data_IF_755106665885
#
_entry.id   IF_755106665885
#
_cell.length_a   1.000
_cell.length_b   1.000
_cell.length_c   1.000
_cell.angle_alpha   90.00
_cell.angle_beta   90.00
_cell.angle_gamma   90.00
#
_symmetry.space_group_name_H-M   'P 1'
#
loop_
_entity.id
_entity.type
_entity.pdbx_description
1 polymer ?
#
# COMPACT_ATOMS: atom_id res chain seq x y z
N UNK A 1 -32.21 -40.70 23.96
CA UNK A 1 -30.43 -40.03 23.08
C UNK A 1 -30.26 -40.62 22.06
N UNK A 2 -29.87 -39.83 20.52
CA UNK A 2 -30.02 -39.53 19.93
C UNK A 2 -28.26 -39.22 19.44
N UNK A 3 -27.74 -39.97 18.77
CA UNK A 3 -26.34 -39.72 18.36
C UNK A 3 -26.15 -39.08 16.58
N UNK A 4 -25.03 -39.10 16.19
CA UNK A 4 -25.19 -38.23 14.71
C UNK A 4 -25.25 -37.06 14.29
N UNK A 5 -24.14 -35.87 14.56
CA UNK A 5 -23.19 -35.82 13.82
C UNK A 5 -23.04 -34.92 12.00
N UNK A 6 -22.70 -34.05 12.02
CA UNK A 6 -21.77 -32.98 10.95
C UNK A 6 -22.41 -32.55 9.66
N UNK A 7 -22.98 -31.57 9.31
CA UNK A 7 -22.35 -30.97 8.48
C UNK A 7 -22.58 -29.36 8.56
N UNK A 8 -21.53 -28.48 8.52
CA UNK A 8 -20.40 -28.02 7.52
C UNK A 8 -21.43 -26.92 6.70
N UNK A 9 -21.05 -25.42 6.60
CA UNK A 9 -20.90 -24.72 6.16
C UNK A 9 -22.04 -23.76 5.32
N UNK A 10 -22.53 -22.64 6.17
CA UNK A 10 -22.99 -21.65 5.42
C UNK A 10 -22.24 -20.26 5.58
N UNK A 11 -21.67 -19.16 4.89
CA UNK A 11 -21.77 -19.25 3.31
C UNK A 11 -20.73 -18.25 2.85
N UNK A 12 -19.96 -18.41 2.01
CA UNK A 12 -18.95 -17.56 1.68
C UNK A 12 -19.21 -16.55 1.40
N UNK A 13 -18.55 -15.36 1.57
CA UNK A 13 -19.10 -13.93 1.02
C UNK A 13 -17.84 -14.11 -0.19
N UNK A 14 -18.48 -14.44 -0.99
CA UNK A 14 -17.41 -13.99 -2.42
C UNK A 14 -17.19 -12.83 -2.81
N UNK A 15 -16.50 -12.07 -2.48
CA UNK A 15 -16.00 -11.00 -2.88
C UNK A 15 -15.62 -11.10 -4.01
N UNK A 16 -16.56 -11.34 -5.01
CA UNK A 16 -15.94 -11.54 -6.59
C UNK A 16 -15.50 -9.55 -6.70
N UNK A 17 -14.16 -9.46 -7.22
CA UNK A 17 -14.14 -8.15 -7.54
C UNK A 17 -12.63 -7.73 -7.78
N UNK A 18 -12.07 -8.76 -8.35
CA UNK A 18 -10.30 -8.49 -9.08
C UNK A 18 -10.85 -8.53 -10.70
N UNK A 19 -11.68 -7.48 -11.30
CA UNK A 19 -11.73 -6.89 -12.38
C UNK A 19 -10.11 -6.40 -12.75
N UNK A 20 -9.44 -7.25 -13.29
CA UNK A 20 -8.12 -6.54 -13.79
C UNK A 20 -8.17 -6.39 -15.20
N UNK A 21 -9.05 -5.43 -15.58
CA UNK A 21 -8.85 -4.63 -16.90
C UNK A 21 -7.87 -4.05 -16.85
N UNK A 22 -6.63 -4.68 -16.30
CA UNK A 22 -5.22 -3.94 -16.70
C UNK A 22 -5.07 -3.74 -18.18
N UNK A 23 -5.70 -2.05 -18.40
CA UNK A 23 -5.10 -1.68 -19.67
C UNK A 23 -3.91 -1.60 -19.51
N UNK A 24 -3.07 -1.40 -20.65
CA UNK A 24 -1.93 -2.33 -20.93
C UNK A 24 -0.97 -0.78 -21.05
N UNK A 25 -1.19 0.11 -20.07
CA UNK A 25 -0.36 1.20 -18.96
C UNK A 25 1.22 1.05 -18.96
N UNK A 26 2.03 1.77 -19.77
CA UNK A 26 2.95 1.56 -19.41
C UNK A 26 3.10 2.00 -17.80
N UNK A 27 3.45 1.56 -16.55
CA UNK A 27 3.69 1.71 -14.85
C UNK A 27 5.20 1.74 -14.72
N UNK A 28 5.76 1.86 -13.57
CA UNK A 28 7.13 2.62 -13.39
C UNK A 28 7.18 1.58 -12.34
N UNK A 29 8.15 1.50 -11.92
CA UNK A 29 8.35 0.76 -10.43
C UNK A 29 9.64 1.48 -9.42
N UNK A 30 8.42 1.38 -8.36
CA UNK A 30 9.51 2.30 -7.17
C UNK A 30 11.24 1.60 -7.19
N UNK A 31 12.42 2.38 -7.30
CA UNK A 31 13.66 2.22 -7.37
C UNK A 31 14.34 2.87 -6.37
N UNK A 32 14.60 1.99 -5.30
CA UNK A 32 15.76 2.41 -4.10
C UNK A 32 17.01 2.56 -4.37
N UNK A 33 17.59 3.52 -4.90
CA UNK A 33 19.53 3.60 -4.62
C UNK A 33 19.87 3.66 -3.61
N UNK A 34 19.42 4.53 -2.69
CA UNK A 34 20.02 4.53 -1.18
C UNK A 34 18.96 4.49 -0.52
N UNK A 35 19.42 3.26 0.19
CA UNK A 35 18.18 2.94 1.18
C UNK A 35 18.19 3.48 2.47
N UNK A 36 19.43 4.48 2.68
CA UNK A 36 19.29 5.49 3.92
C UNK A 36 19.20 6.74 4.00
N UNK A 37 18.46 7.13 2.89
CA UNK A 37 17.61 8.21 2.70
C UNK A 37 17.22 8.72 3.56
N UNK A 38 16.64 10.07 4.20
CA UNK A 38 15.65 10.64 5.05
C UNK A 38 14.46 10.81 4.48
N UNK A 39 14.76 11.22 2.68
CA UNK A 39 13.31 11.47 2.48
C UNK A 39 13.90 11.24 0.15
N UNK A 40 12.37 10.71 0.01
CA UNK A 40 12.61 9.98 -1.48
C UNK A 40 11.21 10.74 -2.13
N UNK A 41 11.34 11.15 -3.24
CA UNK A 41 10.08 12.06 -4.05
C UNK A 41 10.19 11.31 -5.33
N UNK A 42 9.05 10.48 -5.38
CA UNK A 42 8.65 9.63 -6.27
C UNK A 42 7.01 10.39 -7.31
N UNK A 43 7.19 11.57 -7.29
CA UNK A 43 6.18 12.21 -8.24
C UNK A 43 5.80 11.79 -9.56
N UNK A 44 5.01 11.98 -9.97
CA UNK A 44 4.79 11.65 -11.60
C UNK A 44 5.47 10.34 -12.20
N UNK A 45 5.22 9.64 -11.39
CA UNK A 45 5.91 8.14 -11.98
C UNK A 45 5.34 7.55 -12.43
N UNK A 46 4.02 7.68 -12.26
CA UNK A 46 2.63 6.60 -12.92
C UNK A 46 2.92 5.28 -11.88
N UNK A 47 3.03 4.83 -10.50
CA UNK A 47 3.42 4.04 -9.93
C UNK A 47 1.59 3.68 -9.55
N UNK A 48 1.27 2.55 -9.78
CA UNK A 48 0.16 2.29 -9.03
C UNK A 48 0.43 1.08 -8.09
N UNK A 49 1.46 1.07 -7.40
CA UNK A 49 1.48 -0.07 -6.17
C UNK A 49 2.40 0.66 -5.12
N UNK A 50 2.30 1.11 -4.04
CA UNK A 50 3.47 0.87 -3.17
C UNK A 50 3.90 -0.67 -2.97
N UNK A 51 5.34 -0.68 -3.46
CA UNK A 51 5.96 -1.98 -3.03
C UNK A 51 7.94 -1.80 -2.93
N UNK A 52 8.14 -2.69 -2.56
CA UNK A 52 9.49 -2.44 -2.62
C UNK A 52 10.32 -1.51 -1.48
N UNK A 53 9.41 -1.01 -0.51
CA UNK A 53 10.06 -0.26 0.47
C UNK A 53 10.39 -0.26 1.73
N UNK A 54 10.99 -1.79 1.99
CA UNK A 54 10.98 -2.44 3.50
C UNK A 54 12.58 -2.11 3.21
N UNK A 55 13.56 -1.80 1.97
CA UNK A 55 14.52 -1.33 2.49
C UNK A 55 14.80 0.02 3.40
N UNK A 56 13.99 0.80 3.56
CA UNK A 56 13.68 2.54 3.83
C UNK A 56 13.45 2.85 5.43
N UNK A 57 14.65 2.39 6.11
CA UNK A 57 15.01 1.74 7.40
C UNK A 57 14.48 3.34 7.97
N UNK A 58 15.06 4.44 7.64
CA UNK A 58 15.90 5.55 8.10
C UNK A 58 14.39 7.01 7.14
N UNK A 59 13.92 6.55 6.44
CA UNK A 59 13.18 7.23 5.54
C UNK A 59 11.90 8.31 6.46
N UNK A 60 11.76 9.68 6.15
CA UNK A 60 11.43 10.45 7.12
C UNK A 60 10.21 10.99 6.33
N UNK A 61 10.28 11.67 5.01
CA UNK A 61 9.44 11.68 4.29
C UNK A 61 9.22 10.60 2.63
N UNK A 62 8.01 10.86 2.40
CA UNK A 62 8.09 9.82 1.06
C UNK A 62 6.88 10.91 0.28
N UNK A 63 7.51 11.32 -0.54
CA UNK A 63 6.39 11.93 -1.32
C UNK A 63 5.74 11.14 -2.95
N UNK A 64 4.52 10.82 -2.74
CA UNK A 64 4.24 9.82 -3.99
C UNK A 64 2.89 10.60 -4.88
N UNK A 65 2.91 12.41 -4.66
CA UNK A 65 1.98 13.34 -5.66
C UNK A 65 1.16 13.00 -6.85
N UNK A 66 0.55 12.77 -7.77
CA UNK A 66 0.96 12.61 -8.90
C UNK A 66 1.17 10.65 -9.61
N UNK A 67 0.55 10.07 -8.83
CA UNK A 67 0.40 8.95 -9.08
C UNK A 67 -1.06 8.12 -9.75
N UNK A 68 -0.81 6.80 -9.89
CA UNK A 68 -2.17 5.99 -10.06
C UNK A 68 -2.63 5.07 -9.12
N UNK A 69 -1.77 5.35 -8.02
CA UNK A 69 -1.80 4.21 -6.90
C UNK A 69 -3.08 3.97 -6.28
N UNK A 70 -3.73 2.89 -5.99
CA UNK A 70 -5.29 2.38 -5.58
C UNK A 70 -5.38 2.36 -4.33
N UNK A 71 -4.03 1.50 -3.33
CA UNK A 71 -4.20 0.74 -2.47
C UNK A 71 -2.98 1.41 -1.44
N UNK A 72 -3.27 1.51 -0.23
CA UNK A 72 -2.01 1.59 0.65
C UNK A 72 -2.01 0.47 1.45
N UNK A 73 -0.96 0.05 1.02
CA UNK A 73 -0.17 -0.85 1.75
C UNK A 73 1.42 -1.53 1.77
N UNK A 74 1.84 -1.83 1.92
CA UNK A 74 2.95 -2.64 2.64
C UNK A 74 4.33 -1.45 3.38
N UNK A 75 3.87 -0.31 4.13
CA UNK A 75 4.23 0.29 4.81
C UNK A 75 4.80 -0.36 6.17
N UNK A 76 4.54 -1.20 6.35
CA UNK A 76 5.13 -2.19 7.70
C UNK A 76 6.14 -2.20 8.81
N UNK A 77 7.30 -1.70 7.40
CA UNK A 77 8.58 -1.46 8.06
C UNK A 77 8.82 0.38 8.48
N UNK A 78 8.02 1.05 7.45
CA UNK A 78 8.60 2.45 7.83
C UNK A 78 7.84 3.29 9.16
N UNK A 79 8.58 2.03 10.34
CA UNK A 79 8.35 3.16 11.51
C UNK A 79 8.85 4.29 11.80
N UNK A 80 9.82 4.91 10.87
CA UNK A 80 10.73 6.41 11.13
C UNK A 80 9.66 7.32 10.20
N UNK A 81 9.07 7.05 9.53
CA UNK A 81 7.94 8.16 8.90
C UNK A 81 7.35 8.72 9.72
N UNK A 82 7.66 9.77 8.88
CA UNK A 82 6.86 11.19 9.69
C UNK A 82 5.81 12.07 8.87
N UNK A 83 5.95 11.71 7.47
CA UNK A 83 5.42 12.52 6.42
C UNK A 83 5.14 11.99 5.34
N UNK A 84 3.91 11.13 4.87
CA UNK A 84 3.36 10.66 3.83
C UNK A 84 2.31 11.29 2.41
N UNK A 85 3.24 11.52 1.78
CA UNK A 85 2.16 12.43 0.35
C UNK A 85 1.60 11.72 -0.61
N UNK A 86 0.53 11.24 -0.51
CA UNK A 86 -0.08 10.43 -1.25
C UNK A 86 -1.46 11.28 -2.62
N UNK A 87 -1.19 12.90 -2.96
CA UNK A 87 -2.53 13.39 -2.88
C UNK A 87 -2.05 13.16 -4.64
N UNK A 88 -3.22 13.46 -5.27
CA UNK A 88 -3.81 12.72 -6.62
C UNK A 88 -3.20 11.44 -7.21
N UNK A 89 -3.66 10.72 -6.11
CA UNK A 89 -3.78 9.41 -6.41
C UNK A 89 -5.33 8.61 -6.85
N UNK A 90 -4.76 7.43 -6.78
CA UNK A 90 -6.52 6.42 -7.25
C UNK A 90 -7.18 5.94 -5.73
N UNK A 91 -6.68 6.26 -4.93
CA UNK A 91 -6.45 5.42 -4.13
C UNK A 91 -7.93 4.99 -2.69
N UNK A 92 -8.65 3.69 -3.71
CA UNK A 92 -9.84 2.98 -2.68
C UNK A 92 -9.85 2.50 -1.70
N UNK A 93 -8.52 1.91 -1.00
CA UNK A 93 -8.36 1.10 0.19
C UNK A 93 -7.48 1.57 0.50
N UNK A 94 -7.75 1.47 1.99
CA UNK A 94 -6.53 2.14 2.89
C UNK A 94 -6.09 0.82 3.66
N UNK A 95 -4.96 0.39 4.32
CA UNK A 95 -4.68 -1.01 5.02
C UNK A 95 -3.04 -0.34 5.66
N UNK A 96 -2.71 -1.21 7.01
CA UNK A 96 -1.35 -1.35 7.21
C UNK A 96 -0.95 0.05 7.66
N UNK A 97 -1.71 1.02 8.13
CA UNK A 97 -1.28 2.08 8.73
C UNK A 97 -0.61 1.63 9.86
N UNK A 98 -1.25 1.04 10.92
CA UNK A 98 -0.50 0.59 12.65
C UNK A 98 0.52 1.01 12.96
N UNK A 99 1.70 1.11 11.80
CA UNK A 99 3.24 1.11 12.23
C UNK A 99 3.70 2.55 12.12
N UNK A 100 2.85 3.66 11.84
CA UNK A 100 3.01 4.56 11.39
C UNK A 100 2.78 5.83 12.26
N UNK A 101 2.97 5.29 13.57
CA UNK A 101 2.89 6.02 14.58
C UNK A 101 3.81 7.25 14.75
N UNK A 102 4.38 7.82 13.87
CA UNK A 102 5.39 9.07 13.88
C UNK A 102 4.84 10.09 12.83
N UNK A 103 3.97 9.57 11.95
CA UNK A 103 2.92 10.61 10.99
C UNK A 103 2.57 11.47 12.02
N UNK A 104 2.71 13.17 11.23
CA UNK A 104 1.96 14.56 11.79
C UNK A 104 1.59 14.91 10.67
N UNK A 105 0.50 15.62 10.85
CA UNK A 105 0.02 16.71 10.15
C UNK A 105 0.58 17.98 9.95
N UNK A 106 1.47 18.28 8.88
CA UNK A 106 2.22 19.97 8.82
C UNK A 106 1.22 20.27 7.56
#
# INVERSE_FOLDING_TARGET
MANNEDNKSEGSAEIEGENENEENEETEKILIIDPDSEELDFNHSRLTKLENLEPLRKIRRLCFTWNLIKKIENLDTLTTLVELELRDNQIVIIENLDVLVNLEYK
#
